data_IF_433631600680
#
_entry.id   IF_433631600680
#
_cell.length_a   1.000
_cell.length_b   1.000
_cell.length_c   1.000
_cell.angle_alpha   90.00
_cell.angle_beta   90.00
_cell.angle_gamma   90.00
#
_symmetry.space_group_name_H-M   'P 1'
#
loop_
_entity.id
_entity.type
_entity.pdbx_description
1 polymer ?
#
# COMPACT_ATOMS: atom_id res chain seq x y z
N UNK A 1 -27.09 72.42 -7.95
CA UNK A 1 -26.73 71.48 -7.33
C UNK A 1 -26.56 69.73 -8.34
N UNK A 2 -25.43 69.45 -8.82
CA UNK A 2 -25.18 68.02 -9.73
C UNK A 2 -25.06 66.91 -8.81
N UNK A 3 -25.81 66.28 -8.86
CA UNK A 3 -25.55 64.97 -7.83
C UNK A 3 -24.94 64.05 -8.71
N UNK A 4 -23.46 63.46 -8.55
CA UNK A 4 -23.34 62.44 -9.59
C UNK A 4 -23.43 61.17 -9.01
N UNK A 5 -23.93 60.43 -9.40
CA UNK A 5 -24.54 58.87 -9.16
C UNK A 5 -23.01 58.15 -9.34
N UNK A 6 -22.12 57.38 -8.62
CA UNK A 6 -21.28 56.86 -8.34
C UNK A 6 -21.82 55.43 -8.19
N UNK A 7 -22.10 54.37 -9.44
CA UNK A 7 -22.22 53.24 -9.45
C UNK A 7 -21.21 52.10 -9.23
N UNK A 8 -20.99 51.71 -7.92
CA UNK A 8 -19.66 50.77 -7.86
C UNK A 8 -20.24 48.83 -8.52
N UNK A 9 -19.57 49.12 -9.49
CA UNK A 9 -19.22 48.00 -10.56
C UNK A 9 -18.86 46.77 -9.20
N UNK A 10 -19.29 45.92 -8.71
CA UNK A 10 -18.57 44.81 -7.58
C UNK A 10 -18.47 43.39 -9.03
N UNK A 11 -17.29 43.54 -8.85
CA UNK A 11 -16.75 42.45 -10.33
C UNK A 11 -17.09 41.01 -9.03
N UNK A 12 -18.02 40.33 -9.11
CA UNK A 12 -17.70 38.61 -8.61
C UNK A 12 -16.80 37.75 -9.36
N UNK A 13 -15.40 37.47 -8.59
CA UNK A 13 -14.71 36.38 -9.39
C UNK A 13 -15.22 35.30 -9.06
N UNK A 14 -15.66 34.75 -10.10
CA UNK A 14 -16.03 33.14 -9.26
C UNK A 14 -14.76 32.27 -9.31
N UNK A 15 -14.26 32.01 -8.54
CA UNK A 15 -12.99 30.92 -8.26
C UNK A 15 -13.57 29.69 -8.67
N UNK A 16 -13.33 28.85 -9.86
CA UNK A 16 -13.59 27.64 -9.96
C UNK A 16 -12.26 26.76 -9.82
N UNK A 17 -12.42 26.30 -8.12
CA UNK A 17 -11.81 25.34 -7.38
C UNK A 17 -11.75 23.90 -7.99
N UNK A 18 -11.21 23.94 -9.53
CA UNK A 18 -11.07 22.51 -9.80
C UNK A 18 -10.64 21.87 -8.89
N UNK A 19 -11.21 20.73 -8.09
CA UNK A 19 -10.75 19.90 -7.39
C UNK A 19 -10.65 18.77 -8.52
N UNK A 20 -9.19 18.45 -9.00
CA UNK A 20 -8.50 17.31 -9.95
C UNK A 20 -8.93 16.44 -8.80
N UNK A 21 -9.89 15.24 -8.88
CA UNK A 21 -9.52 14.57 -8.76
C UNK A 21 -8.80 13.34 -9.34
N UNK A 22 -7.61 13.56 -9.31
CA UNK A 22 -6.69 12.19 -9.65
C UNK A 22 -7.76 10.79 -9.44
N UNK A 23 -8.26 10.22 -10.45
CA UNK A 23 -8.86 8.96 -10.65
C UNK A 23 -7.47 7.98 -10.48
N UNK A 24 -6.92 7.32 -9.70
CA UNK A 24 -5.66 6.64 -9.60
C UNK A 24 -6.28 5.55 -11.25
N UNK A 25 -5.97 5.89 -12.36
CA UNK A 25 -6.13 4.63 -12.97
C UNK A 25 -6.06 3.32 -12.51
N UNK A 26 -6.74 2.34 -12.16
CA UNK A 26 -6.46 0.91 -11.97
C UNK A 26 -5.60 0.16 -12.50
N UNK A 27 -4.49 -0.12 -12.74
CA UNK A 27 -3.82 -0.63 -13.13
C UNK A 27 -4.34 -2.23 -13.38
N UNK A 28 -4.88 -2.64 -14.17
CA UNK A 28 -5.35 -3.91 -14.54
C UNK A 28 -4.62 -4.52 -14.67
N UNK A 29 -3.91 -5.63 -14.12
CA UNK A 29 -2.92 -6.74 -14.40
C UNK A 29 -1.92 -6.78 -14.29
N UNK A 30 -1.30 -5.66 -13.77
CA UNK A 30 -0.25 -5.13 -12.91
C UNK A 30 0.67 -6.11 -11.68
N UNK A 31 1.29 -7.42 -11.72
CA UNK A 31 1.31 -8.02 -10.32
C UNK A 31 2.98 -7.00 -9.97
N UNK A 32 3.32 -6.60 -8.44
CA UNK A 32 4.45 -6.59 -8.69
C UNK A 32 4.44 -5.30 -7.74
N UNK A 33 5.20 -4.37 -7.13
CA UNK A 33 6.16 -3.36 -7.11
C UNK A 33 4.94 -1.96 -7.47
N UNK A 34 4.24 -1.23 -6.87
CA UNK A 34 4.08 0.23 -7.54
C UNK A 34 5.09 1.19 -7.44
N UNK A 35 5.10 1.35 -6.13
CA UNK A 35 5.67 2.45 -5.59
C UNK A 35 6.89 2.03 -4.24
N UNK A 36 7.49 2.72 -3.97
CA UNK A 36 9.00 2.70 -2.70
C UNK A 36 9.18 4.05 -2.58
N UNK A 37 8.82 4.26 -0.97
CA UNK A 37 9.87 5.50 -0.16
C UNK A 37 10.26 4.90 0.80
N UNK A 38 11.59 5.14 1.05
CA UNK A 38 12.77 4.95 2.00
C UNK A 38 12.78 6.35 2.86
N UNK A 39 12.49 6.36 4.05
CA UNK A 39 13.01 7.01 4.85
C UNK A 39 13.62 6.67 5.82
N UNK A 40 14.94 7.47 6.32
CA UNK A 40 16.27 7.50 7.00
C UNK A 40 15.40 7.83 8.16
N UNK A 41 15.66 6.99 9.01
CA UNK A 41 14.97 6.89 10.66
C UNK A 41 16.33 7.27 10.97
N UNK A 42 16.39 7.89 12.37
CA UNK A 42 17.51 8.04 13.73
C UNK A 42 18.26 7.13 13.91
N UNK A 43 19.64 6.80 13.65
CA UNK A 43 20.44 5.56 14.30
C UNK A 43 20.68 4.90 13.18
N UNK A 44 20.45 3.97 13.06
CA UNK A 44 21.24 2.69 12.38
C UNK A 44 20.10 2.02 10.87
N UNK A 45 18.86 2.72 11.12
CA UNK A 45 17.34 1.94 10.58
C UNK A 45 16.88 2.90 9.23
N UNK A 46 16.46 2.05 8.44
CA UNK A 46 16.00 2.89 7.68
C UNK A 46 14.15 1.79 7.55
N UNK A 47 12.76 3.17 7.27
CA UNK A 47 11.78 2.27 6.94
C UNK A 47 11.47 2.35 5.49
N UNK A 48 11.07 1.33 4.97
CA UNK A 48 10.05 1.02 3.89
C UNK A 48 8.81 0.93 3.83
N UNK A 49 8.31 2.31 3.07
CA UNK A 49 6.79 2.58 2.65
C UNK A 49 6.43 1.96 1.05
N UNK A 50 5.97 0.72 1.26
CA UNK A 50 5.81 0.51 -0.39
C UNK A 50 4.28 -0.25 -0.58
N UNK A 51 4.08 0.16 -1.50
CA UNK A 51 2.76 -0.55 -2.25
C UNK A 51 3.04 -1.17 -3.72
N UNK A 52 2.25 -2.42 -2.89
CA UNK A 52 2.17 -3.44 -4.10
C UNK A 52 0.60 -3.66 -4.66
N UNK A 53 1.15 -4.71 -5.86
CA UNK A 53 -0.36 -4.81 -6.51
C UNK A 53 0.07 -6.58 -6.66
N UNK A 54 -1.34 -6.78 -6.39
CA UNK A 54 -0.67 -8.69 -6.93
C UNK A 54 -2.28 -9.06 -7.22
N UNK A 55 -2.41 -9.77 -8.63
CA UNK A 55 -3.61 -10.61 -9.18
C UNK A 55 -3.75 -11.49 -9.62
N UNK A 56 -4.92 -12.38 -9.25
CA UNK A 56 -4.91 -13.82 -9.40
C UNK A 56 -4.43 -14.30 -8.10
N UNK A 57 -4.08 -15.44 -7.96
CA UNK A 57 -3.63 -16.25 -7.17
C UNK A 57 -1.83 -16.21 -6.98
N UNK A 58 -1.67 -15.30 -7.56
CA UNK A 58 -0.12 -15.13 -7.50
C UNK A 58 0.69 -15.03 -5.90
N UNK A 59 1.54 -16.37 -5.73
CA UNK A 59 2.03 -16.90 -4.49
C UNK A 59 3.07 -15.63 -4.92
N UNK A 60 3.70 -15.37 -3.48
CA UNK A 60 4.81 -14.82 -3.00
C UNK A 60 5.85 -15.64 -3.15
N UNK A 61 7.47 -15.55 -3.76
CA UNK A 61 8.25 -16.39 -3.23
C UNK A 61 8.81 -16.76 -1.95
N UNK A 62 9.21 -17.64 -1.55
CA UNK A 62 9.52 -18.14 -0.20
C UNK A 62 10.54 -16.82 0.98
N UNK A 63 10.46 -16.37 1.43
CA UNK A 63 10.96 -15.65 2.39
C UNK A 63 10.88 -14.84 3.73
N UNK A 64 11.56 -13.97 4.34
CA UNK A 64 11.35 -13.49 5.57
C UNK A 64 11.29 -12.10 5.82
N UNK A 65 11.25 -11.20 7.06
CA UNK A 65 11.76 -10.20 7.10
C UNK A 65 12.45 -10.01 8.13
N UNK A 66 14.32 -9.60 8.32
CA UNK A 66 14.76 -9.18 9.30
C UNK A 66 13.99 -9.29 10.58
N UNK A 67 13.10 -7.55 10.28
CA UNK A 67 12.64 -6.92 11.29
C UNK A 67 11.17 -6.99 10.79
N UNK A 68 10.39 -7.22 11.88
CA UNK A 68 8.77 -7.01 11.42
C UNK A 68 8.35 -6.58 10.56
N UNK A 69 7.15 -6.89 9.73
CA UNK A 69 6.79 -5.73 8.21
C UNK A 69 5.09 -6.06 8.95
N UNK A 70 4.13 -4.11 8.81
CA UNK A 70 3.21 -4.21 8.77
C UNK A 70 2.61 -4.49 7.41
N UNK A 71 1.53 -5.40 7.41
CA UNK A 71 0.85 -4.96 6.01
C UNK A 71 -0.49 -4.39 6.14
N UNK A 72 -0.71 -3.72 4.91
CA UNK A 72 -2.07 -2.84 5.11
C UNK A 72 -3.00 -3.42 4.04
N UNK A 73 -4.14 -3.56 4.10
CA UNK A 73 -5.14 -3.40 2.91
C UNK A 73 -5.55 -2.38 2.55
N UNK A 74 -5.38 -1.75 1.43
CA UNK A 74 -5.17 -0.98 0.65
C UNK A 74 -6.94 -0.99 -0.31
N UNK A 75 -7.19 -2.54 -0.69
CA UNK A 75 -7.78 -2.58 -1.51
C UNK A 75 -8.35 -3.92 -2.11
N UNK A 76 -9.46 -4.86 -2.05
CA UNK A 76 -8.95 -6.42 -2.27
C UNK A 76 -9.28 -7.13 -1.25
N UNK A 77 -8.90 -8.48 -1.53
CA UNK A 77 -8.72 -9.39 -0.02
C UNK A 77 -7.61 -9.92 -0.21
N UNK A 78 -6.55 -10.38 1.15
CA UNK A 78 -5.60 -11.47 1.28
C UNK A 78 -6.16 -12.05 2.52
N UNK A 79 -5.18 -13.30 2.27
CA UNK A 79 -5.10 -14.14 3.53
C UNK A 79 -3.40 -14.08 4.12
N UNK A 80 -3.62 -14.57 5.37
CA UNK A 80 -2.15 -14.23 6.11
C UNK A 80 -1.81 -15.60 7.38
N UNK A 81 -1.16 -16.22 7.27
CA UNK A 81 -1.13 -17.30 8.25
C UNK A 81 0.18 -16.98 9.29
N UNK A 82 0.27 -15.53 9.72
CA UNK A 82 0.92 -14.60 10.73
C UNK A 82 0.63 -14.93 11.67
N UNK A 83 -0.43 -15.29 12.25
CA UNK A 83 -1.38 -15.82 13.64
C UNK A 83 -1.31 -16.90 13.74
N UNK A 84 -0.46 -18.01 13.04
CA UNK A 84 -0.41 -18.97 13.57
C UNK A 84 -1.33 -20.30 12.35
N UNK A 85 -2.82 -19.49 12.44
CA UNK A 85 -4.05 -19.74 11.62
C UNK A 85 -4.60 -18.74 10.79
N UNK A 86 -4.83 -19.29 9.54
CA UNK A 86 -5.15 -18.92 8.04
C UNK A 86 -6.51 -17.57 8.50
N UNK A 87 -6.71 -16.59 8.28
CA UNK A 87 -6.94 -15.51 8.53
C UNK A 87 -7.27 -14.60 7.38
N UNK A 88 -8.56 -14.21 6.62
CA UNK A 88 -8.48 -13.34 5.81
C UNK A 88 -8.45 -11.82 5.78
N UNK A 89 -8.26 -11.01 5.41
CA UNK A 89 -8.04 -9.54 5.56
C UNK A 89 -8.83 -8.82 4.11
N UNK A 90 -9.45 -7.90 4.51
CA UNK A 90 -10.51 -7.34 3.13
C UNK A 90 -9.83 -5.63 4.16
N UNK A 91 -10.20 -5.05 2.71
CA UNK A 91 -9.81 -3.36 2.86
C UNK A 91 -10.11 -2.64 3.88
N UNK A 92 -8.98 -1.70 4.67
CA UNK A 92 -8.79 -1.23 5.68
C UNK A 92 -8.67 -2.09 6.82
N UNK A 93 -7.94 -3.27 6.56
CA UNK A 93 -7.72 -4.27 7.59
C UNK A 93 -5.90 -4.43 7.73
N UNK A 94 -5.17 -4.74 8.58
CA UNK A 94 -3.93 -5.12 8.50
C UNK A 94 -3.52 -6.61 9.55
N UNK A 95 -2.33 -7.00 9.06
CA UNK A 95 -2.01 -7.69 10.12
C UNK A 95 -0.31 -7.39 10.07
N UNK A 96 0.50 -8.26 11.30
CA UNK A 96 1.58 -7.70 11.23
C UNK A 96 2.43 -9.47 10.95
N UNK A 97 3.67 -9.21 10.08
CA UNK A 97 4.26 -10.50 10.18
C UNK A 97 5.83 -10.47 10.70
N UNK A 98 5.91 -11.21 11.84
CA UNK A 98 6.70 -11.54 12.68
C UNK A 98 8.22 -11.26 12.27
N UNK A 99 9.12 -10.92 13.20
CA UNK A 99 10.64 -10.74 12.40
C UNK A 99 10.96 -12.44 12.20
N UNK A 100 11.72 -12.90 11.54
CA UNK A 100 12.33 -14.06 10.98
C UNK A 100 11.42 -15.23 10.66
N UNK A 101 10.29 -15.17 10.70
CA UNK A 101 9.16 -15.47 10.01
C UNK A 101 9.08 -16.09 8.63
N UNK A 102 9.54 -17.22 8.17
CA UNK A 102 9.56 -17.65 6.95
C UNK A 102 7.95 -17.68 6.19
N UNK A 103 7.66 -17.26 5.43
CA UNK A 103 6.48 -16.99 4.70
C UNK A 103 6.22 -17.18 3.17
N UNK A 104 5.08 -17.34 2.64
CA UNK A 104 5.25 -17.60 1.39
C UNK A 104 5.67 -19.19 0.59
N UNK A 105 5.67 -18.58 -0.46
CA UNK A 105 5.68 -20.28 -0.97
C UNK A 105 4.27 -20.66 -1.50
N UNK A 106 4.43 -21.91 -2.02
CA UNK A 106 3.03 -22.99 -1.89
C UNK A 106 2.82 -23.04 -0.48
N UNK A 107 1.88 -22.72 0.36
CA UNK A 107 1.47 -23.09 1.42
C UNK A 107 0.01 -24.08 1.45
N UNK A 108 0.22 -25.16 2.30
CA UNK A 108 -1.16 -25.72 2.42
C UNK A 108 -2.16 -24.81 2.98
N UNK A 109 -3.45 -25.01 2.44
CA UNK A 109 -5.05 -24.62 2.78
C UNK A 109 -5.10 -23.02 2.59
N UNK A 110 -3.89 -22.44 1.67
CA UNK A 110 -4.09 -21.12 1.05
C UNK A 110 -5.34 -20.92 0.65
N UNK A 111 -6.71 -19.53 1.73
CA UNK A 111 -7.36 -19.08 1.08
C UNK A 111 -7.05 -18.54 -0.75
N UNK A 112 -8.11 -18.99 -1.97
CA UNK A 112 -7.95 -18.62 -2.87
C UNK A 112 -8.97 -17.46 -3.13
N UNK A 113 -8.74 -16.67 -3.80
CA UNK A 113 -9.54 -15.40 -4.17
C UNK A 113 -9.93 -15.07 -5.31
N UNK A 114 -9.15 -16.28 -6.79
CA UNK A 114 -9.97 -15.90 -7.85
C UNK A 114 -9.02 -15.16 -8.79
N UNK A 115 -8.90 -15.75 -10.03
CA UNK A 115 -7.96 -15.22 -10.63
C UNK A 115 -8.03 -14.31 -11.51
N UNK A 116 -9.20 -13.63 -11.53
CA UNK A 116 -9.76 -12.21 -11.92
C UNK A 116 -9.67 -11.08 -10.73
N UNK A 117 -9.21 -11.67 -9.59
CA UNK A 117 -9.43 -10.60 -8.24
C UNK A 117 -7.86 -10.14 -7.87
N UNK A 118 -7.91 -8.25 -7.98
CA UNK A 118 -6.67 -7.55 -8.11
C UNK A 118 -6.53 -7.58 -5.84
N UNK A 119 -5.30 -7.38 -5.58
CA UNK A 119 -5.74 -7.05 -4.03
C UNK A 119 -4.28 -5.72 -4.14
N UNK A 120 -4.42 -4.54 -3.55
CA UNK A 120 -3.43 -3.50 -3.29
C UNK A 120 -2.94 -3.71 -1.65
N UNK A 121 -1.77 -3.99 -1.28
CA UNK A 121 -1.48 -3.52 -0.11
C UNK A 121 -0.28 -2.52 0.28
N UNK A 122 -0.18 -1.55 1.19
CA UNK A 122 0.89 -1.18 1.66
C UNK A 122 1.67 -1.54 2.89
N UNK A 123 2.85 -2.11 2.26
CA UNK A 123 3.81 -2.60 3.09
C UNK A 123 4.76 -1.94 4.03
N UNK A 124 4.72 -1.92 5.06
CA UNK A 124 5.76 -1.14 6.27
C UNK A 124 6.50 -1.84 6.68
N UNK A 125 7.64 -1.59 6.59
CA UNK A 125 9.44 -2.90 6.70
C UNK A 125 10.14 -1.63 7.10
N UNK A 126 11.07 -1.98 8.43
CA UNK A 126 11.90 -1.29 8.48
C UNK A 126 13.53 -2.41 8.68
N UNK A 127 14.75 -1.82 7.91
CA UNK A 127 15.67 -2.57 8.00
C UNK A 127 17.23 -2.34 8.52
N UNK A 128 18.20 -2.37 8.85
CA UNK A 128 19.45 -1.92 9.26
C UNK A 128 19.65 -1.14 8.29
N UNK A 129 20.51 0.04 7.78
CA UNK A 129 21.25 0.36 7.15
C UNK A 129 22.24 -0.71 6.17
N UNK A 130 22.32 -1.09 4.95
CA UNK A 130 22.89 -1.71 4.21
C UNK A 130 22.69 -3.17 4.12
N UNK A 131 21.61 -3.65 4.77
CA UNK A 131 20.95 -4.80 5.00
C UNK A 131 19.47 -4.68 4.08
N UNK A 132 19.42 -5.49 3.39
CA UNK A 132 17.51 -5.92 2.62
C UNK A 132 16.54 -6.17 3.98
N UNK A 133 15.74 -5.54 3.19
CA UNK A 133 14.35 -5.72 4.17
C UNK A 133 13.42 -6.85 3.89
N UNK A 134 13.80 -7.44 3.27
CA UNK A 134 12.99 -8.66 2.84
C UNK A 134 14.36 -10.37 2.23
N UNK A 135 14.45 -11.44 3.21
CA UNK A 135 15.34 -11.88 2.89
C UNK A 135 14.60 -13.41 1.88
N UNK A 136 15.07 -13.67 0.82
CA UNK A 136 14.78 -15.18 -0.20
C UNK A 136 15.36 -16.04 0.55
N UNK A 137 14.33 -17.37 0.88
CA UNK A 137 14.87 -18.36 1.06
C UNK A 137 14.81 -19.69 -0.28
N UNK A 138 15.91 -19.97 -0.42
CA UNK A 138 16.01 -20.67 -1.59
C UNK A 138 15.89 -22.52 -1.39
#
# INVERSE_FOLDING_TARGET
>A
MKYFNLVFFVAILSFNLSAAHHEEEQQVGITGLISSEVFDLAGEMNLYVEKYQSCGDAVNEKHYHPVGTLVYMIDGKAASLSSGEWEEYSKGSYWFEPSMWVHGGDEPDQPQFGDDQCRQTLVIRASRKGEEPTVFVK
#
